data_IF_887041319012
#
_entry.id   IF_887041319012
#
_cell.length_a   1.000
_cell.length_b   1.000
_cell.length_c   1.000
_cell.angle_alpha   90.00
_cell.angle_beta   90.00
_cell.angle_gamma   90.00
#
_symmetry.space_group_name_H-M   'P 1'
#
loop_
_entity.id
_entity.type
_entity.pdbx_description
1 polymer ?
#
# COMPACT_ATOMS: atom_id res chain seq x y z
N UNK A 1 -16.77 -38.93 -24.81
CA UNK A 1 -16.98 -36.63 -25.19
C UNK A 1 -17.00 -36.21 -23.76
N UNK A 2 -18.73 -36.45 -23.30
CA UNK A 2 -18.70 -35.76 -22.25
C UNK A 2 -17.77 -35.97 -20.50
N UNK A 3 -17.52 -36.94 -20.45
CA UNK A 3 -16.91 -37.22 -19.23
C UNK A 3 -15.51 -36.25 -19.17
N UNK A 4 -14.58 -36.37 -20.86
CA UNK A 4 -13.55 -35.27 -20.58
C UNK A 4 -13.63 -33.97 -20.99
N UNK A 5 -14.96 -33.48 -20.68
CA UNK A 5 -15.29 -32.05 -20.84
C UNK A 5 -15.87 -31.93 -19.55
N UNK A 6 -16.91 -32.38 -18.77
CA UNK A 6 -16.52 -32.39 -17.20
C UNK A 6 -15.01 -32.23 -16.46
N UNK A 7 -14.08 -33.14 -17.10
CA UNK A 7 -12.60 -33.02 -16.22
C UNK A 7 -11.75 -31.93 -16.81
N UNK A 8 -12.09 -31.38 -17.75
CA UNK A 8 -11.88 -30.00 -18.39
C UNK A 8 -12.15 -29.06 -17.71
N UNK A 9 -12.98 -28.81 -17.37
CA UNK A 9 -14.05 -27.81 -16.92
C UNK A 9 -13.83 -27.91 -15.27
N UNK A 10 -13.43 -29.30 -15.04
CA UNK A 10 -12.89 -29.15 -13.34
C UNK A 10 -11.64 -28.40 -13.18
N UNK A 11 -10.85 -28.82 -14.05
CA UNK A 11 -9.37 -28.68 -14.56
C UNK A 11 -9.19 -26.91 -14.07
N UNK A 12 -10.17 -26.25 -15.29
CA UNK A 12 -10.00 -25.03 -15.21
C UNK A 12 -10.52 -24.11 -14.24
N UNK A 13 -11.65 -25.11 -13.70
CA UNK A 13 -12.35 -24.44 -11.78
C UNK A 13 -11.47 -24.90 -10.95
N UNK A 14 -10.33 -25.61 -10.86
CA UNK A 14 -9.48 -25.30 -9.65
C UNK A 14 -8.54 -24.61 -9.72
N UNK A 15 -8.03 -24.15 -11.09
CA UNK A 15 -6.99 -23.12 -11.63
C UNK A 15 -7.75 -21.54 -10.92
N UNK A 16 -9.18 -21.72 -10.93
CA UNK A 16 -9.68 -20.04 -10.71
C UNK A 16 -10.43 -20.26 -8.96
N UNK A 17 -9.59 -21.18 -8.50
CA UNK A 17 -10.57 -21.00 -6.74
C UNK A 17 -8.55 -20.51 -6.06
N UNK A 18 -7.54 -21.31 -6.77
CA UNK A 18 -6.19 -20.60 -6.05
C UNK A 18 -5.71 -19.65 -5.63
N UNK A 19 -6.75 -18.37 -5.91
CA UNK A 19 -6.02 -16.90 -5.67
C UNK A 19 -4.71 -16.76 -6.42
N UNK A 20 -4.63 -16.92 -7.79
CA UNK A 20 -3.51 -17.34 -8.46
C UNK A 20 -3.14 -15.32 -8.84
N UNK A 21 -2.03 -15.24 -7.72
CA UNK A 21 -1.03 -13.76 -7.56
C UNK A 21 -0.11 -14.27 -8.82
N UNK A 22 0.38 -13.28 -9.89
CA UNK A 22 0.27 -13.17 -11.06
C UNK A 22 1.66 -13.73 -11.49
N UNK A 23 2.32 -14.00 -12.42
CA UNK A 23 3.18 -14.94 -12.93
C UNK A 23 4.92 -14.07 -12.30
N UNK A 24 4.53 -12.90 -12.17
CA UNK A 24 6.11 -11.77 -11.68
C UNK A 24 5.68 -11.66 -10.07
N UNK A 25 4.68 -12.10 -9.20
CA UNK A 25 5.08 -11.97 -8.04
C UNK A 25 6.56 -12.51 -6.99
N UNK A 26 6.90 -13.31 -7.95
CA UNK A 26 8.54 -13.58 -7.52
C UNK A 26 9.27 -12.58 -7.01
N UNK A 27 9.42 -11.81 -7.95
CA UNK A 27 10.02 -10.61 -8.85
C UNK A 27 10.52 -9.56 -7.24
N UNK A 28 9.00 -9.71 -6.68
CA UNK A 28 9.01 -8.55 -5.46
C UNK A 28 9.18 -8.92 -4.40
N UNK A 29 10.01 -8.76 -2.97
CA UNK A 29 9.54 -9.22 -2.21
C UNK A 29 8.42 -8.69 -1.39
N UNK A 30 7.65 -10.03 -0.98
CA UNK A 30 6.39 -9.94 -0.05
C UNK A 30 6.62 -8.88 1.14
N UNK A 31 6.24 -7.82 1.47
CA UNK A 31 6.49 -6.95 2.49
C UNK A 31 5.13 -7.10 3.16
N UNK A 32 5.23 -7.54 4.97
CA UNK A 32 4.52 -7.45 5.79
C UNK A 32 3.79 -5.91 6.06
N UNK A 33 3.15 -5.58 5.67
CA UNK A 33 2.22 -4.21 6.18
C UNK A 33 1.99 -4.63 7.51
N UNK A 34 2.23 -3.30 8.30
CA UNK A 34 1.89 -2.90 9.66
C UNK A 34 0.33 -2.43 9.14
N UNK A 35 -0.32 -3.58 9.82
CA UNK A 35 -2.11 -3.75 9.33
C UNK A 35 -2.62 -2.55 10.64
N UNK A 36 -2.81 -1.19 9.65
CA UNK A 36 -3.12 0.10 10.64
C UNK A 36 -4.90 -0.59 11.12
N UNK A 37 -5.09 -0.67 12.00
CA UNK A 37 -6.06 -0.78 12.31
C UNK A 37 -7.10 0.34 12.02
N UNK A 38 -8.25 -0.34 12.04
CA UNK A 38 -9.52 1.22 12.12
C UNK A 38 -9.83 1.74 12.77
N UNK A 39 -9.22 1.02 14.48
CA UNK A 39 -9.56 2.13 15.59
C UNK A 39 -8.34 3.22 15.90
N UNK A 40 -6.97 3.02 14.99
CA UNK A 40 -6.16 3.66 15.44
C UNK A 40 -6.36 5.44 14.54
N UNK A 41 -6.41 6.22 15.43
CA UNK A 41 -6.95 7.51 15.56
C UNK A 41 -5.49 7.80 14.83
N UNK A 42 -5.34 8.64 13.58
CA UNK A 42 -4.40 9.46 12.80
C UNK A 42 -3.54 10.43 13.66
N UNK A 43 -4.46 11.21 14.33
CA UNK A 43 -4.60 12.22 15.06
C UNK A 43 -4.84 13.48 14.03
N UNK A 44 -4.65 15.13 14.04
CA UNK A 44 -5.00 15.94 13.47
C UNK A 44 -4.17 16.15 11.83
N UNK A 45 -4.70 16.34 10.69
CA UNK A 45 -4.15 16.29 9.60
C UNK A 45 -2.92 17.31 9.74
N UNK A 46 -1.86 17.23 8.59
CA UNK A 46 -1.15 18.39 8.70
C UNK A 46 -0.78 19.08 7.37
N UNK A 47 -1.45 20.33 6.75
CA UNK A 47 -1.70 21.10 5.87
C UNK A 47 -0.36 21.16 5.64
N UNK A 48 0.29 21.16 4.21
CA UNK A 48 2.23 21.60 4.07
C UNK A 48 1.57 23.08 3.44
N UNK A 49 0.58 22.91 2.50
CA UNK A 49 0.69 24.26 1.30
C UNK A 49 1.08 25.45 2.23
N UNK A 50 0.67 26.09 3.59
CA UNK A 50 1.00 27.14 4.29
C UNK A 50 2.56 27.60 4.43
N UNK A 51 2.99 26.28 4.82
CA UNK A 51 4.51 26.32 5.48
C UNK A 51 5.44 26.70 3.72
N UNK A 52 4.64 25.83 2.68
CA UNK A 52 5.71 25.99 1.07
C UNK A 52 5.28 27.35 0.68
N UNK A 53 4.29 27.72 0.54
CA UNK A 53 3.94 29.50 0.11
C UNK A 53 4.65 30.76 0.81
N UNK A 54 5.03 30.36 2.54
CA UNK A 54 5.57 31.25 2.45
C UNK A 54 7.49 30.71 2.66
N UNK A 55 7.93 29.90 1.72
CA UNK A 55 8.99 29.65 1.63
C UNK A 55 9.51 28.68 2.86
N UNK A 56 9.13 28.16 3.86
CA UNK A 56 9.21 27.48 4.87
C UNK A 56 9.65 26.04 4.66
N UNK A 57 10.44 25.84 3.80
CA UNK A 57 10.70 24.51 2.95
C UNK A 57 11.20 23.44 4.26
N UNK A 58 12.17 23.67 4.82
CA UNK A 58 13.17 22.67 5.98
C UNK A 58 11.65 22.56 6.75
N UNK A 59 10.95 23.31 7.38
CA UNK A 59 10.28 23.28 8.25
C UNK A 59 9.04 22.50 7.83
N UNK A 60 7.95 22.85 6.53
CA UNK A 60 7.12 21.45 6.13
C UNK A 60 8.35 20.35 5.77
N UNK A 61 9.37 20.20 5.26
CA UNK A 61 10.13 18.69 5.29
C UNK A 61 9.92 18.36 6.86
N UNK A 62 10.55 18.96 7.94
CA UNK A 62 10.65 18.41 9.47
C UNK A 62 9.01 17.83 10.12
N UNK A 63 8.41 19.07 10.12
CA UNK A 63 6.66 18.06 9.93
C UNK A 63 6.28 17.31 9.43
N UNK A 64 6.50 17.12 8.33
CA UNK A 64 5.86 15.48 6.82
C UNK A 64 6.82 14.66 7.59
N UNK A 65 7.40 14.78 8.38
CA UNK A 65 8.50 13.64 8.52
C UNK A 65 7.90 12.53 9.14
N UNK A 66 7.77 10.96 8.85
CA UNK A 66 6.75 10.06 9.31
C UNK A 66 7.61 8.77 9.30
N UNK A 67 7.97 8.33 11.01
CA UNK A 67 8.40 6.82 10.81
C UNK A 67 7.36 5.61 10.40
N UNK A 68 7.95 4.50 9.63
CA UNK A 68 6.76 3.44 9.25
C UNK A 68 7.55 2.33 9.65
N UNK A 69 7.18 1.72 10.79
CA UNK A 69 8.32 0.76 11.17
C UNK A 69 7.48 -0.59 10.46
N UNK A 70 7.93 -1.74 9.96
CA UNK A 70 9.46 -2.35 10.41
C UNK A 70 10.08 -1.02 9.53
N UNK A 71 9.85 -0.30 8.82
CA UNK A 71 10.91 0.23 8.07
C UNK A 71 11.89 1.38 8.28
N UNK A 72 13.00 1.48 8.16
CA UNK A 72 13.99 2.23 8.72
C UNK A 72 14.06 3.33 7.76
N UNK A 73 13.59 3.44 6.48
CA UNK A 73 13.38 4.57 5.39
C UNK A 73 13.21 5.68 5.94
N UNK A 74 13.76 6.98 5.44
CA UNK A 74 12.51 8.44 5.60
C UNK A 74 11.71 8.24 4.91
N UNK A 75 10.66 8.93 5.54
CA UNK A 75 9.44 8.96 4.77
C UNK A 75 8.67 10.05 5.24
N UNK A 76 7.73 10.45 4.32
CA UNK A 76 7.08 12.09 4.39
C UNK A 76 5.78 11.74 4.16
N UNK A 77 4.77 12.76 5.13
CA UNK A 77 3.17 12.57 4.82
C UNK A 77 2.52 13.95 4.90
N UNK A 78 1.65 14.29 4.08
CA UNK A 78 0.95 15.50 4.84
C UNK A 78 0.14 16.06 3.54
N UNK A 79 -0.78 16.79 3.88
CA UNK A 79 -1.92 17.20 2.61
C UNK A 79 -1.56 18.75 1.72
N UNK A 80 -1.56 17.91 0.89
CA UNK A 80 -1.58 19.61 0.01
C UNK A 80 -2.79 20.07 -0.49
N UNK A 81 -3.22 21.35 -0.37
CA UNK A 81 -4.11 21.91 -1.28
C UNK A 81 -3.84 22.80 -2.17
N UNK A 82 -4.60 23.33 -2.84
CA UNK A 82 -4.83 24.32 -4.15
C UNK A 82 -6.04 25.07 -3.75
#
# INVERSE_FOLDING_TARGET
MRSLLVLFVCLVAVECVNGYRGPFRKMFPTRKSSVVTVDDDPGEPLFLTPYLEQGQIEKARQLSSVELPPYKQQSFSGYLTV
#
